data_IF_353990028676
#
_entry.id   IF_353990028676
#
_cell.length_a   1.000
_cell.length_b   1.000
_cell.length_c   1.000
_cell.angle_alpha   90.00
_cell.angle_beta   90.00
_cell.angle_gamma   90.00
#
_symmetry.space_group_name_H-M   'P 1'
#
loop_
_entity.id
_entity.type
_entity.pdbx_description
1 polymer ?
#
# COMPACT_ATOMS: atom_id res chain seq x y z
N UNK A 1 -8.01 -8.37 -9.20
CA UNK A 1 -8.48 -7.14 -7.98
C UNK A 1 -9.62 -6.93 -7.86
N UNK A 2 -10.24 -6.61 -9.06
CA UNK A 2 -11.64 -5.79 -9.25
C UNK A 2 -12.85 -6.48 -8.40
N UNK A 3 -12.52 -8.18 -8.47
CA UNK A 3 -13.54 -9.10 -7.77
C UNK A 3 -13.42 -9.34 -6.64
N UNK A 4 -12.54 -8.79 -5.79
CA UNK A 4 -11.68 -9.10 -4.51
C UNK A 4 -12.28 -8.22 -3.82
N UNK A 5 -12.53 -6.93 -4.30
CA UNK A 5 -12.91 -5.34 -3.49
C UNK A 5 -14.68 -5.64 -3.80
N UNK A 6 -14.89 -5.83 -5.11
CA UNK A 6 -16.61 -6.67 -5.10
C UNK A 6 -16.93 -7.29 -4.01
N UNK A 7 -16.14 -7.84 -3.77
CA UNK A 7 -16.37 -9.20 -2.42
C UNK A 7 -16.85 -8.60 -1.56
N UNK A 8 -15.95 -7.93 -1.28
CA UNK A 8 -15.52 -7.32 0.86
C UNK A 8 -16.38 -6.11 0.25
N UNK A 9 -16.87 -5.69 -0.50
CA UNK A 9 -18.40 -4.49 -0.83
C UNK A 9 -19.50 -5.03 0.04
N UNK A 10 -19.81 -6.09 -1.19
CA UNK A 10 -20.90 -7.04 -1.13
C UNK A 10 -21.24 -7.74 0.51
N UNK A 11 -20.31 -7.48 1.06
CA UNK A 11 -19.85 -8.66 2.63
C UNK A 11 -20.74 -7.08 3.49
N UNK A 12 -20.39 -6.10 3.34
CA UNK A 12 -20.76 -5.05 3.92
C UNK A 12 -22.05 -4.60 3.50
N UNK A 13 -22.62 -4.78 2.73
CA UNK A 13 -24.42 -4.47 2.17
C UNK A 13 -24.97 -5.45 3.16
N UNK A 14 -26.14 -4.92 3.92
CA UNK A 14 -27.14 -6.06 4.33
C UNK A 14 -27.49 -6.32 3.17
N UNK A 15 -27.82 -7.92 2.83
CA UNK A 15 -28.64 -8.42 1.85
C UNK A 15 -30.03 -8.28 2.49
N UNK A 16 -30.79 -7.30 2.33
CA UNK A 16 -32.14 -6.92 2.19
C UNK A 16 -33.15 -7.58 1.43
N UNK A 17 -33.72 -8.74 1.31
CA UNK A 17 -34.52 -9.06 0.22
C UNK A 17 -35.59 -7.67 0.26
N UNK A 18 -35.57 -7.17 -1.02
CA UNK A 18 -36.09 -6.09 -1.56
C UNK A 18 -37.47 -6.32 -2.54
N UNK A 19 -37.98 -5.86 -2.75
CA UNK A 19 -39.22 -6.23 -3.39
C UNK A 19 -38.40 -5.13 -4.24
N UNK A 20 -39.11 -5.68 -5.83
CA UNK A 20 -38.93 -4.63 -7.07
C UNK A 20 -38.70 -3.08 -6.91
N UNK A 21 -37.53 -2.79 -6.37
CA UNK A 21 -37.31 -0.89 -6.22
C UNK A 21 -37.34 -0.39 -7.54
N UNK A 22 -38.23 0.96 -7.56
CA UNK A 22 -38.33 1.76 -8.65
C UNK A 22 -37.26 2.19 -9.36
N UNK A 23 -37.11 2.66 -10.28
CA UNK A 23 -36.05 3.22 -10.94
C UNK A 23 -34.99 4.35 -10.32
N UNK A 24 -35.80 4.69 -9.22
CA UNK A 24 -34.87 5.88 -8.35
C UNK A 24 -34.45 5.33 -8.01
N UNK A 25 -35.14 4.32 -7.18
CA UNK A 25 -34.35 3.77 -5.63
C UNK A 25 -33.78 2.95 -6.23
N UNK A 26 -32.94 2.51 -7.19
CA UNK A 26 -32.02 1.29 -8.16
C UNK A 26 -31.10 2.77 -7.86
N UNK A 27 -31.58 3.82 -8.92
CA UNK A 27 -30.25 4.61 -9.10
C UNK A 27 -29.32 5.21 -7.70
N UNK A 28 -30.35 5.46 -6.34
CA UNK A 28 -30.09 5.68 -5.15
C UNK A 28 -29.25 5.00 -4.56
N UNK A 29 -29.75 3.31 -4.87
CA UNK A 29 -29.01 2.34 -3.76
C UNK A 29 -27.86 1.73 -4.92
N UNK A 30 -27.29 1.98 -6.48
CA UNK A 30 -26.38 2.09 -7.31
C UNK A 30 -25.31 3.40 -7.22
N UNK A 31 -25.58 4.41 -6.55
CA UNK A 31 -24.84 5.38 -6.25
C UNK A 31 -23.90 5.31 -4.90
N UNK A 32 -25.39 4.65 -3.67
CA UNK A 32 -24.40 4.30 -2.30
C UNK A 32 -23.79 2.88 -2.68
N UNK A 33 -24.05 2.13 -3.50
CA UNK A 33 -23.11 0.98 -3.47
C UNK A 33 -21.65 1.94 -3.60
N UNK A 34 -21.92 2.55 -5.46
CA UNK A 34 -20.57 2.77 -5.46
C UNK A 34 -19.67 3.83 -4.60
N UNK A 35 -20.23 4.68 -3.75
CA UNK A 35 -19.61 5.68 -2.61
C UNK A 35 -18.61 4.58 -1.30
N UNK A 36 -19.58 3.46 -1.26
CA UNK A 36 -19.11 2.33 -0.27
C UNK A 36 -18.43 1.37 -0.54
N UNK A 37 -17.90 1.30 -2.38
CA UNK A 37 -16.58 1.27 -2.61
C UNK A 37 -15.54 2.14 -2.86
N UNK A 38 -16.00 3.38 -3.13
CA UNK A 38 -14.78 4.16 -2.99
C UNK A 38 -14.32 4.41 -1.51
N UNK A 39 -14.96 4.41 -0.39
CA UNK A 39 -14.98 4.68 1.01
C UNK A 39 -13.86 3.21 1.47
N UNK A 40 -13.83 1.78 0.65
CA UNK A 40 -13.67 0.71 1.40
C UNK A 40 -11.91 1.00 0.42
N UNK A 41 -11.91 1.44 -0.88
CA UNK A 41 -10.70 1.61 -1.96
C UNK A 41 -9.96 2.38 -0.92
N UNK A 42 -10.47 3.82 -0.57
CA UNK A 42 -9.72 4.76 -0.18
C UNK A 42 -9.17 4.29 1.49
N UNK A 43 -9.53 3.41 2.53
CA UNK A 43 -9.50 2.92 3.38
C UNK A 43 -8.34 1.78 3.57
N UNK A 44 -8.46 0.99 2.42
CA UNK A 44 -7.27 0.08 2.11
C UNK A 44 -6.32 0.63 1.72
N UNK A 45 -6.42 1.58 0.79
CA UNK A 45 -4.95 2.45 0.76
C UNK A 45 -4.11 3.14 1.50
N UNK A 46 -4.79 3.58 2.77
CA UNK A 46 -4.30 4.00 3.63
C UNK A 46 -3.62 3.08 4.17
N UNK A 47 -4.00 1.75 4.99
CA UNK A 47 -3.83 0.96 5.68
C UNK A 47 -2.72 0.05 4.62
N UNK A 48 -2.66 -0.28 3.54
CA UNK A 48 -1.38 -0.39 2.43
C UNK A 48 -0.18 0.54 2.70
N UNK A 49 -0.62 1.59 2.53
CA UNK A 49 0.67 2.90 2.74
C UNK A 49 1.11 2.76 4.40
N UNK A 50 0.55 2.40 5.38
CA UNK A 50 0.95 2.38 6.83
C UNK A 50 2.12 1.15 6.82
N UNK A 51 1.22 -0.13 6.08
CA UNK A 51 1.90 -1.32 5.79
C UNK A 51 3.62 -0.90 4.97
N UNK A 52 3.22 -0.50 4.00
CA UNK A 52 4.55 -0.07 3.25
C UNK A 52 5.57 0.82 4.32
N UNK A 53 5.22 2.05 4.92
CA UNK A 53 6.19 2.39 5.83
C UNK A 53 6.65 1.43 7.15
N UNK A 54 6.00 0.68 7.31
CA UNK A 54 6.66 -0.41 8.01
C UNK A 54 7.94 -1.37 7.76
N UNK A 55 7.44 -1.79 6.01
CA UNK A 55 8.17 -2.47 5.73
C UNK A 55 9.89 -1.97 5.03
N UNK A 56 9.45 -0.37 4.89
CA UNK A 56 10.24 -0.04 4.66
C UNK A 56 11.34 0.67 5.72
N UNK A 57 11.43 0.61 6.95
CA UNK A 57 11.81 0.52 8.24
C UNK A 57 12.16 -0.64 8.25
N UNK A 58 11.64 -1.92 8.57
CA UNK A 58 12.36 -3.22 8.93
C UNK A 58 13.25 -3.51 7.59
N UNK A 59 13.36 -3.29 6.12
CA UNK A 59 14.19 -3.41 5.56
C UNK A 59 15.55 -2.26 5.52
N UNK A 60 15.36 -1.09 6.33
CA UNK A 60 16.54 -0.41 6.59
C UNK A 60 16.81 -0.79 7.84
N UNK A 61 16.57 -1.07 8.49
CA UNK A 61 17.03 -2.07 9.89
C UNK A 61 18.00 -2.97 9.32
N UNK A 62 17.53 -4.09 8.16
CA UNK A 62 17.83 -4.79 7.84
C UNK A 62 19.44 -4.82 7.04
N UNK A 63 19.67 -3.17 6.51
CA UNK A 63 20.66 -2.25 6.18
C UNK A 63 20.59 -2.08 4.78
N UNK A 64 19.20 -2.38 4.09
CA UNK A 64 18.97 -2.09 3.16
C UNK A 64 18.79 -0.18 2.65
N UNK A 65 19.49 0.15 1.58
CA UNK A 65 20.05 1.61 0.95
C UNK A 65 18.23 2.37 0.38
N UNK A 66 18.52 3.62 0.50
CA UNK A 66 17.52 4.05 -0.45
C UNK A 66 17.04 3.70 -1.60
N UNK A 67 17.91 3.71 -2.69
CA UNK A 67 17.96 2.62 -3.79
C UNK A 67 17.05 1.34 -4.04
N UNK A 68 17.37 0.73 -2.72
CA UNK A 68 16.61 -1.04 -2.67
C UNK A 68 15.52 -0.78 -2.11
N UNK A 69 14.99 0.17 -1.29
CA UNK A 69 13.66 0.33 -0.80
C UNK A 69 13.02 1.25 -1.94
N UNK A 70 13.53 1.85 -2.36
CA UNK A 70 13.10 2.85 -3.82
C UNK A 70 12.48 1.58 -4.65
N UNK A 71 13.21 0.89 -5.58
CA UNK A 71 13.17 0.05 -6.37
C UNK A 71 12.33 -1.21 -5.98
N UNK A 72 12.31 -1.47 -4.89
CA UNK A 72 11.20 -2.64 -4.13
C UNK A 72 8.81 -1.98 -4.38
N UNK A 73 9.47 -0.45 -4.36
CA UNK A 73 8.22 0.36 -4.41
C UNK A 73 8.15 0.79 -6.15
N UNK A 74 8.67 0.59 -6.90
CA UNK A 74 9.05 1.18 -8.21
C UNK A 74 8.98 2.69 -8.17
N UNK A 75 9.89 3.58 -7.15
CA UNK A 75 9.81 4.55 -7.04
C UNK A 75 11.59 5.13 -7.13
N UNK A 76 11.98 5.99 -7.54
CA UNK A 76 13.22 6.47 -7.63
C UNK A 76 14.11 6.31 -6.12
N UNK A 77 15.45 6.57 -6.10
CA UNK A 77 15.87 6.77 -4.92
C UNK A 77 15.32 8.23 -4.05
N UNK A 78 15.64 9.35 -4.61
CA UNK A 78 15.43 10.64 -4.27
C UNK A 78 13.39 10.20 -3.66
N UNK A 79 13.00 10.33 -4.11
CA UNK A 79 11.33 9.98 -3.78
C UNK A 79 11.71 8.73 -3.04
N UNK A 80 12.14 7.76 -2.65
CA UNK A 80 12.35 6.94 -1.06
C UNK A 80 12.74 8.13 -0.02
N UNK A 81 13.65 8.16 -0.30
CA UNK A 81 14.17 9.69 0.47
C UNK A 81 13.36 10.68 0.96
N UNK A 82 12.23 11.10 -0.18
CA UNK A 82 11.35 11.91 0.54
C UNK A 82 10.20 11.50 1.33
N UNK A 83 9.85 10.29 0.55
CA UNK A 83 8.72 9.44 1.34
C UNK A 83 8.73 9.09 2.74
N UNK A 84 10.65 8.89 3.06
CA UNK A 84 10.88 8.72 3.96
C UNK A 84 12.31 8.99 4.61
N UNK A 85 11.86 10.27 5.09
CA UNK A 85 12.92 11.11 5.35
C UNK A 85 13.69 10.56 6.99
N UNK A 86 15.31 10.46 6.95
CA UNK A 86 15.83 9.73 8.18
C UNK A 86 15.66 8.14 8.52
N UNK A 87 14.88 7.55 7.14
CA UNK A 87 14.79 6.22 7.35
C UNK A 87 16.37 5.52 7.67
N UNK A 88 17.43 5.67 7.02
CA UNK A 88 18.91 5.76 6.84
C UNK A 88 19.88 6.63 7.69
N UNK A 89 19.83 5.93 9.47
CA UNK A 89 20.94 6.41 9.88
C UNK A 89 22.37 5.67 9.66
N UNK A 90 23.59 7.27 9.80
CA UNK A 90 24.69 6.71 9.95
C UNK A 90 25.21 5.34 10.68
N UNK A 91 24.42 5.03 11.73
CA UNK A 91 24.36 3.71 12.89
C UNK A 91 23.68 2.66 12.45
N UNK A 92 23.41 2.70 11.38
CA UNK A 92 22.67 1.19 10.63
C UNK A 92 23.91 0.58 9.62
N UNK A 93 24.72 -0.33 10.74
CA UNK A 93 25.42 -1.25 10.22
C UNK A 93 25.74 -1.21 8.66
N UNK A 94 26.50 -0.96 7.99
CA UNK A 94 26.18 -1.13 6.65
C UNK A 94 27.69 -2.99 6.99
N UNK A 95 27.05 -3.73 6.19
CA UNK A 95 28.12 -4.88 5.93
C UNK A 95 29.14 -4.15 5.16
N UNK A 96 30.38 -3.70 5.87
CA UNK A 96 31.27 -3.07 5.02
C UNK A 96 31.60 -4.39 3.72
N UNK A 97 31.54 -3.40 2.26
CA UNK A 97 31.46 -4.38 1.24
C UNK A 97 33.03 -4.33 0.81
N UNK A 98 33.66 -5.01 1.51
CA UNK A 98 34.77 -5.74 1.19
C UNK A 98 35.23 -5.48 0.03
N UNK A 99 36.29 -5.25 -0.66
CA UNK A 99 36.72 -5.09 -2.57
C UNK A 99 37.46 -6.55 -2.35
N UNK A 100 37.39 -7.17 -3.16
CA UNK A 100 38.63 -8.37 -2.76
C UNK A 100 39.34 -8.11 -3.24
N UNK A 101 40.13 -8.60 -2.22
CA UNK A 101 41.61 -8.80 -1.67
C UNK A 101 41.95 -9.12 -3.74
N UNK A 102 42.46 -8.55 -4.52
CA UNK A 102 43.07 -8.84 -5.73
C UNK A 102 44.55 -9.44 -4.92
N UNK A 103 44.82 -10.76 -4.71
CA UNK A 103 46.53 -10.69 -5.08
C UNK A 103 46.90 -11.51 -6.24
N UNK A 104 48.02 -10.63 -6.38
CA UNK A 104 49.51 -10.91 -7.68
C UNK A 104 50.52 -10.99 -6.88
#
# INVERSE_FOLDING_TARGET
MARLVDEVSRRFTPESVRPPARPADQAHESRRHALLRLRVLSDVKRAVRHLEDQAAHAAAESGAGYPEIGRAVSMSRQGARRRWPGLISSNTNHPSHRPPHRST
#
